data_IF_084574791645
#
_entry.id   IF_084574791645
#
_cell.length_a   1.000
_cell.length_b   1.000
_cell.length_c   1.000
_cell.angle_alpha   90.00
_cell.angle_beta   90.00
_cell.angle_gamma   90.00
#
_symmetry.space_group_name_H-M   'P 1'
#
loop_
_entity.id
_entity.type
_entity.pdbx_description
1 polymer ?
#
# COMPACT_ATOMS: atom_id res chain seq x y z
N UNK A 1 7.09 19.43 -5.82
CA UNK A 1 6.43 19.31 -6.93
C UNK A 1 6.04 18.57 -6.59
N UNK A 2 4.43 18.03 -7.12
CA UNK A 2 3.79 16.40 -7.00
C UNK A 2 4.34 15.71 -8.12
N UNK A 3 5.11 14.57 -7.96
CA UNK A 3 5.96 13.84 -8.97
C UNK A 3 5.43 13.47 -10.07
N UNK A 4 3.89 13.05 -10.17
CA UNK A 4 3.31 12.91 -11.53
C UNK A 4 2.91 14.24 -12.39
N UNK A 5 2.78 15.52 -11.83
CA UNK A 5 2.69 16.43 -12.85
C UNK A 5 4.29 16.52 -13.08
N UNK A 6 4.92 16.15 -13.85
CA UNK A 6 6.26 15.92 -14.28
C UNK A 6 5.82 14.94 -15.75
N UNK A 7 4.76 14.31 -15.80
CA UNK A 7 4.23 13.07 -16.42
C UNK A 7 3.03 14.01 -17.94
N UNK A 8 3.31 15.50 -17.84
CA UNK A 8 2.20 15.78 -18.63
C UNK A 8 2.33 15.65 -20.26
N UNK A 9 3.78 16.05 -20.84
CA UNK A 9 4.26 15.27 -21.61
C UNK A 9 3.57 14.10 -22.64
N UNK A 10 4.53 13.39 -21.74
CA UNK A 10 4.23 11.56 -22.03
C UNK A 10 2.62 11.29 -21.99
N UNK A 11 1.80 12.10 -21.43
CA UNK A 11 1.04 11.82 -20.79
C UNK A 11 -0.41 12.24 -21.93
N UNK A 12 -0.02 13.37 -22.61
CA UNK A 12 -0.50 14.16 -23.55
C UNK A 12 -0.48 12.71 -25.03
N UNK A 13 1.11 12.13 -25.24
CA UNK A 13 1.55 11.48 -25.87
C UNK A 13 0.99 10.50 -25.78
N UNK A 14 0.42 9.85 -24.78
CA UNK A 14 -0.31 8.42 -24.59
C UNK A 14 -1.73 8.34 -24.72
N UNK A 15 -2.37 10.00 -24.51
CA UNK A 15 -3.54 10.25 -25.61
C UNK A 15 -3.88 10.43 -26.99
N UNK A 16 -2.79 10.74 -27.68
CA UNK A 16 -2.79 10.91 -28.79
C UNK A 16 -2.95 9.51 -29.59
N UNK A 17 -2.79 8.50 -28.75
CA UNK A 17 -3.03 6.82 -29.54
C UNK A 17 -4.54 6.65 -30.24
N UNK A 18 -4.70 6.46 -31.14
CA UNK A 18 -5.84 6.49 -32.05
C UNK A 18 -6.88 5.51 -30.97
N UNK A 19 -6.31 4.54 -30.31
CA UNK A 19 -7.16 3.42 -29.88
C UNK A 19 -7.51 3.48 -28.29
N UNK A 20 -6.87 5.22 -27.73
CA UNK A 20 -6.50 6.16 -26.39
C UNK A 20 -5.97 5.49 -25.67
N UNK A 21 -5.25 6.02 -24.72
CA UNK A 21 -4.35 5.64 -23.76
C UNK A 21 -4.67 4.42 -22.71
N UNK A 22 -3.84 3.75 -22.22
CA UNK A 22 -4.43 2.60 -21.14
C UNK A 22 -2.97 3.19 -19.96
N UNK A 23 -3.90 3.40 -18.95
CA UNK A 23 -3.30 3.98 -18.35
C UNK A 23 -2.88 3.25 -16.90
N UNK A 24 -1.57 2.66 -16.57
CA UNK A 24 -1.37 1.82 -16.16
C UNK A 24 -0.01 2.66 -14.77
N UNK A 25 0.13 3.80 -14.52
CA UNK A 25 0.90 4.36 -14.09
C UNK A 25 -0.14 4.78 -12.94
N UNK A 26 -1.03 4.62 -12.28
CA UNK A 26 -1.44 4.68 -10.99
C UNK A 26 -2.32 3.89 -10.36
N UNK A 27 -1.82 2.93 -9.22
CA UNK A 27 -2.41 2.34 -8.89
C UNK A 27 -3.92 2.39 -8.09
N UNK A 28 -4.83 3.21 -9.10
CA UNK A 28 -5.68 3.35 -8.51
C UNK A 28 -7.24 1.57 -9.08
N UNK A 29 -7.73 1.58 -8.30
CA UNK A 29 -8.76 0.58 -8.58
C UNK A 29 -9.86 1.03 -9.03
N UNK A 30 -10.26 0.20 -10.62
CA UNK A 30 -11.64 0.89 -11.47
C UNK A 30 -12.72 -0.04 -11.27
N UNK A 31 -12.68 -1.63 -10.81
CA UNK A 31 -13.42 -2.23 -10.62
C UNK A 31 -14.54 -1.89 -9.38
N UNK A 32 -15.87 -2.01 -9.83
CA UNK A 32 -17.10 -1.75 -9.16
C UNK A 32 -16.67 -2.11 -7.96
N UNK A 33 -17.10 -1.81 -6.51
CA UNK A 33 -17.68 -2.07 -5.50
C UNK A 33 -18.50 -2.75 -5.21
N UNK A 34 -18.25 -3.88 -4.68
CA UNK A 34 -18.81 -5.22 -4.23
C UNK A 34 -20.18 -4.86 -3.58
N UNK A 35 -21.57 -5.47 -4.35
CA UNK A 35 -23.38 -4.87 -3.82
C UNK A 35 -23.20 -4.67 -2.76
N UNK A 36 -22.31 -5.93 -1.78
CA UNK A 36 -22.74 -5.80 -0.13
C UNK A 36 -22.13 -5.00 0.43
N UNK A 37 -21.16 -4.26 -0.14
CA UNK A 37 -20.33 -3.11 0.66
C UNK A 37 -21.62 -2.03 0.32
N UNK A 38 -21.62 -1.63 -0.98
CA UNK A 38 -22.91 -0.65 -1.77
C UNK A 38 -24.22 -0.41 -0.67
N UNK A 39 -24.37 -1.64 -0.51
CA UNK A 39 -25.90 -1.64 0.41
C UNK A 39 -25.67 -1.39 1.71
N UNK A 40 -24.86 -1.81 2.31
CA UNK A 40 -24.46 -1.17 3.70
C UNK A 40 -24.03 0.06 3.61
N UNK A 41 -23.20 1.11 2.93
CA UNK A 41 -22.86 1.98 2.96
C UNK A 41 -24.62 2.74 2.73
N UNK A 42 -25.51 2.39 2.13
CA UNK A 42 -26.86 2.92 1.67
C UNK A 42 -27.84 2.81 2.90
N UNK A 43 -27.88 1.92 3.48
CA UNK A 43 -27.90 1.78 4.84
C UNK A 43 -28.09 2.46 5.91
N UNK A 44 -26.28 2.75 6.11
CA UNK A 44 -25.65 3.68 6.60
C UNK A 44 -25.83 4.77 6.51
N UNK A 45 -26.65 6.00 5.47
CA UNK A 45 -26.99 6.60 5.03
C UNK A 45 -27.24 8.20 6.14
N UNK A 46 -28.05 7.69 6.74
CA UNK A 46 -28.95 8.48 8.22
C UNK A 46 -27.82 8.25 9.25
N UNK A 47 -27.34 8.85 9.07
CA UNK A 47 -26.00 9.40 10.21
C UNK A 47 -25.72 10.61 10.72
N UNK A 48 -26.88 11.56 11.62
CA UNK A 48 -26.72 12.67 12.18
C UNK A 48 -25.45 13.02 12.97
N UNK A 49 -25.24 11.83 13.83
CA UNK A 49 -24.37 12.43 15.11
C UNK A 49 -23.14 12.33 14.26
N UNK A 50 -22.08 12.61 15.00
CA UNK A 50 -20.45 12.83 15.28
C UNK A 50 -20.37 11.28 14.94
N UNK A 51 -19.24 10.70 13.90
CA UNK A 51 -18.74 9.21 14.25
C UNK A 51 -17.55 9.50 15.59
N UNK A 52 -17.45 7.94 16.15
CA UNK A 52 -16.56 7.94 17.05
C UNK A 52 -14.92 8.22 16.19
N UNK A 53 -14.23 8.66 16.70
CA UNK A 53 -12.58 8.35 16.17
C UNK A 53 -12.01 6.94 16.79
N UNK A 54 -12.33 6.23 17.54
CA UNK A 54 -11.94 4.78 17.92
C UNK A 54 -12.73 4.14 17.06
N UNK A 55 -13.89 4.37 16.07
CA UNK A 55 -14.42 3.26 15.53
C UNK A 55 -15.53 2.68 16.20
N UNK A 56 -16.52 2.05 15.52
CA UNK A 56 -17.55 1.52 16.26
C UNK A 56 -17.22 0.14 16.59
N UNK A 57 -17.57 -0.39 18.24
CA UNK A 57 -17.21 -1.73 18.19
C UNK A 57 -16.99 -2.72 17.07
N UNK A 58 -18.43 -3.00 16.14
CA UNK A 58 -18.42 -3.83 15.52
C UNK A 58 -17.30 -3.68 14.11
N UNK A 59 -16.69 -2.26 13.58
CA UNK A 59 -15.84 -1.94 13.12
C UNK A 59 -14.40 -3.14 13.36
N UNK A 60 -14.02 -2.18 14.83
CA UNK A 60 -12.91 -2.81 15.23
C UNK A 60 -13.10 -4.21 15.65
N UNK A 61 -13.90 -5.25 16.40
CA UNK A 61 -14.04 -6.52 16.28
C UNK A 61 -14.07 -7.14 14.76
N UNK A 62 -15.09 -6.44 13.47
CA UNK A 62 -14.45 -7.51 12.11
C UNK A 62 -13.36 -6.88 11.76
N UNK A 63 -12.52 -6.25 12.02
CA UNK A 63 -11.13 -5.90 11.89
C UNK A 63 -10.26 -7.26 12.54
N UNK A 64 -9.94 -7.08 13.98
CA UNK A 64 -9.55 -8.56 14.46
C UNK A 64 -9.89 -9.61 13.86
N UNK A 65 -11.17 -10.04 13.37
CA UNK A 65 -11.86 -11.02 13.11
C UNK A 65 -11.14 -11.39 11.61
N UNK A 66 -11.10 -10.25 10.47
CA UNK A 66 -10.38 -10.59 8.85
C UNK A 66 -9.35 -10.50 9.58
N UNK A 67 -8.31 -10.16 10.25
CA UNK A 67 -7.11 -10.08 10.50
C UNK A 67 -6.67 -11.54 10.77
N UNK A 68 -6.94 -12.23 11.29
CA UNK A 68 -7.18 -13.51 11.92
C UNK A 68 -7.67 -14.27 11.26
N UNK A 69 -8.81 -14.51 10.58
CA UNK A 69 -9.49 -15.28 9.58
C UNK A 69 -8.57 -15.62 8.34
N UNK A 70 -8.31 -14.25 7.30
CA UNK A 70 -7.56 -13.96 6.68
C UNK A 70 -6.26 -14.18 6.23
N UNK A 71 -5.41 -13.97 7.37
CA UNK A 71 -3.85 -13.74 7.68
C UNK A 71 -3.33 -14.27 8.97
N UNK A 72 -4.12 -14.83 9.12
CA UNK A 72 -3.60 -16.10 10.62
C UNK A 72 -3.11 -15.12 11.50
N UNK A 73 -3.21 -13.94 11.58
CA UNK A 73 -2.73 -12.51 12.70
C UNK A 73 -3.77 -12.91 14.24
N UNK A 74 -3.13 -13.56 14.76
CA UNK A 74 -3.98 -13.83 16.09
C UNK A 74 -3.90 -13.14 16.94
N UNK A 75 -4.73 -12.95 18.31
CA UNK A 75 -4.99 -12.08 19.14
C UNK A 75 -4.74 -10.43 19.44
N UNK A 76 -5.06 -10.09 18.20
CA UNK A 76 -4.97 -8.75 18.33
C UNK A 76 -6.11 -8.13 19.18
N UNK A 77 -6.22 -7.06 19.99
CA UNK A 77 -7.15 -6.54 20.71
C UNK A 77 -8.22 -5.79 19.68
N UNK A 78 -9.73 -5.84 19.89
CA UNK A 78 -10.63 -4.87 19.41
C UNK A 78 -10.07 -3.53 19.63
N UNK A 79 -9.21 -3.02 20.83
CA UNK A 79 -8.94 -2.06 21.22
C UNK A 79 -8.36 -1.55 20.92
N UNK A 80 -7.15 -2.11 20.11
CA UNK A 80 -6.32 -1.94 19.80
C UNK A 80 -6.15 -1.99 18.29
N UNK A 81 -7.41 -1.47 17.51
CA UNK A 81 -7.84 -1.26 16.26
C UNK A 81 -7.93 -0.13 16.10
N UNK A 82 -7.57 0.49 14.98
CA UNK A 82 -7.82 2.43 14.91
C UNK A 82 -7.74 2.45 13.30
N UNK A 83 -9.46 2.90 13.02
CA UNK A 83 -9.67 3.39 11.73
C UNK A 83 -8.90 4.66 11.39
N UNK A 84 -8.84 4.81 10.15
CA UNK A 84 -7.67 5.81 9.31
C UNK A 84 -8.64 6.15 8.04
N UNK A 85 -8.48 7.89 7.69
CA UNK A 85 -9.42 7.81 6.34
C UNK A 85 -8.30 7.75 5.57
N UNK A 86 -8.13 6.86 4.74
CA UNK A 86 -6.98 5.89 4.20
C UNK A 86 -5.77 5.79 5.12
N UNK A 87 -4.84 4.66 4.79
CA UNK A 87 -3.41 4.48 5.20
C UNK A 87 -2.59 5.79 4.36
N UNK A 88 -3.02 6.55 3.45
CA UNK A 88 -2.30 7.46 3.31
C UNK A 88 -1.94 8.83 4.26
N UNK A 89 -3.12 9.06 4.54
CA UNK A 89 -3.49 9.95 5.73
C UNK A 89 -2.71 10.06 6.98
N UNK A 90 -3.01 8.58 7.39
CA UNK A 90 -2.16 7.92 8.65
C UNK A 90 -1.02 7.87 8.43
N UNK A 91 0.13 7.21 7.45
CA UNK A 91 1.43 7.15 6.90
C UNK A 91 2.15 8.60 7.42
N UNK A 92 1.34 10.01 6.72
CA UNK A 92 1.54 10.97 6.57
C UNK A 92 1.55 11.53 7.56
N UNK A 93 0.98 11.75 8.82
CA UNK A 93 0.30 12.19 10.10
C UNK A 93 1.30 11.44 11.41
N UNK A 94 1.65 9.64 11.02
CA UNK A 94 2.07 9.34 11.95
C UNK A 94 3.43 9.34 12.66
N UNK A 95 4.20 10.55 11.89
CA UNK A 95 5.42 10.98 12.83
C UNK A 95 5.47 12.16 13.48
N UNK A 96 4.22 12.89 13.24
CA UNK A 96 3.68 14.23 13.67
C UNK A 96 2.85 13.80 14.93
N UNK A 97 1.68 12.32 14.80
CA UNK A 97 0.92 12.11 16.17
C UNK A 97 1.93 11.34 17.13
N UNK A 98 3.08 10.96 16.74
CA UNK A 98 4.10 10.35 17.55
C UNK A 98 4.88 11.49 18.32
N UNK A 99 4.25 12.41 17.97
CA UNK A 99 5.30 13.78 18.82
C UNK A 99 6.97 14.19 18.06
N UNK A 100 7.13 13.04 16.86
CA UNK A 100 8.71 12.95 16.13
C UNK A 100 9.05 14.78 15.58
N UNK A 101 9.91 14.92 16.16
CA UNK A 101 10.89 16.36 15.87
C UNK A 101 12.09 15.94 15.20
N UNK A 102 13.00 17.11 14.94
CA UNK A 102 14.22 17.60 14.32
C UNK A 102 15.15 16.89 14.97
N UNK A 103 15.43 16.17 16.30
CA UNK A 103 16.38 15.27 17.24
C UNK A 103 16.13 13.51 16.76
N UNK A 104 14.88 13.33 15.80
CA UNK A 104 14.22 12.14 15.60
C UNK A 104 14.58 11.64 14.38
N UNK A 105 14.82 10.16 13.88
CA UNK A 105 15.30 9.93 12.77
C UNK A 105 14.42 9.13 12.10
N UNK A 106 13.18 8.76 11.02
CA UNK A 106 12.76 8.00 10.72
C UNK A 106 13.51 7.51 9.23
N UNK A 107 13.47 5.65 9.61
CA UNK A 107 13.84 5.02 8.29
C UNK A 107 12.82 4.97 7.31
N UNK A 108 12.77 4.90 6.33
CA UNK A 108 12.04 4.18 5.31
C UNK A 108 12.85 3.33 4.09
N UNK A 109 11.80 2.37 3.44
CA UNK A 109 12.85 1.76 2.12
C UNK A 109 13.31 2.27 1.52
N UNK A 110 14.70 1.89 0.80
CA UNK A 110 15.38 2.32 -0.37
C UNK A 110 14.53 2.70 -1.99
N UNK A 111 13.47 2.01 -2.06
CA UNK A 111 12.49 2.18 -2.93
C UNK A 111 11.04 1.45 -2.36
N UNK A 112 10.71 3.49 -2.09
CA UNK A 112 9.78 4.10 -0.95
C UNK A 112 8.50 4.65 -1.76
N UNK A 113 7.14 3.70 -1.49
CA UNK A 113 6.11 4.88 -1.52
C UNK A 113 6.52 6.54 -0.71
N UNK A 114 6.38 7.81 -1.99
CA UNK A 114 6.65 8.69 -0.82
C UNK A 114 6.27 9.59 -0.35
N UNK A 115 5.12 9.08 0.73
CA UNK A 115 4.61 9.63 1.50
C UNK A 115 5.20 9.43 3.04
N UNK A 116 5.74 8.59 2.75
CA UNK A 116 6.77 7.66 4.40
C UNK A 116 8.08 8.83 4.49
N UNK A 117 8.59 9.60 3.40
CA UNK A 117 9.30 10.66 3.86
C UNK A 117 8.92 11.81 4.12
N UNK A 118 7.53 12.15 3.13
CA UNK A 118 6.80 13.20 3.59
C UNK A 118 6.20 13.35 4.42
N UNK A 119 5.57 12.58 5.47
CA UNK A 119 5.50 12.44 6.50
C UNK A 119 6.51 12.64 7.61
N UNK A 120 7.73 12.41 7.44
CA UNK A 120 9.02 12.35 8.39
C UNK A 120 9.33 13.82 8.08
N UNK A 121 9.16 14.65 7.08
CA UNK A 121 9.36 15.83 6.90
C UNK A 121 8.28 16.57 7.44
N UNK A 122 7.06 16.62 7.42
CA UNK A 122 6.39 17.15 8.13
C UNK A 122 6.42 17.36 9.81
N UNK A 123 6.58 16.22 10.36
CA UNK A 123 7.61 16.14 11.52
C UNK A 123 8.92 16.64 12.01
N UNK A 124 9.63 17.56 10.65
CA UNK A 124 10.69 18.18 10.68
C UNK A 124 11.93 17.01 11.05
N UNK A 125 11.74 15.70 11.00
CA UNK A 125 12.51 14.41 11.24
C UNK A 125 13.57 14.27 10.62
N UNK A 126 14.31 13.87 10.42
CA UNK A 126 15.51 13.15 9.79
C UNK A 126 15.14 12.42 8.85
N UNK A 127 15.24 11.71 7.59
CA UNK A 127 15.22 10.66 6.70
C UNK A 127 15.87 9.75 6.65
N UNK A 128 16.22 8.79 7.04
CA UNK A 128 17.27 7.81 6.20
C UNK A 128 16.26 6.39 5.35
N UNK A 129 17.40 6.42 4.66
CA UNK A 129 16.81 5.56 3.02
C UNK A 129 17.64 3.94 3.47
N UNK A 130 16.73 2.78 3.94
CA UNK A 130 17.61 1.35 4.29
C UNK A 130 16.69 0.87 4.08
N UNK A 131 17.35 -0.82 3.19
CA UNK A 131 16.41 -2.13 3.49
C UNK A 131 17.33 -2.54 4.34
N UNK A 132 18.15 -2.87 4.88
CA UNK A 132 18.55 -3.40 5.98
C UNK A 132 19.10 -3.14 7.21
N UNK A 133 19.10 -3.48 8.53
CA UNK A 133 19.54 -2.77 9.87
C UNK A 133 20.81 -2.74 9.51
N UNK A 134 22.16 -2.95 9.06
CA UNK A 134 23.54 -3.29 9.10
C UNK A 134 23.52 -1.85 7.73
N UNK A 135 22.35 -1.15 7.28
CA UNK A 135 22.91 0.17 6.77
C UNK A 135 22.62 1.34 7.93
N UNK A 136 21.99 1.25 8.96
CA UNK A 136 21.78 1.96 10.07
C UNK A 136 23.44 2.14 10.86
N UNK A 137 23.61 1.36 10.93
CA UNK A 137 24.99 1.25 11.82
C UNK A 137 24.37 1.40 12.98
N UNK A 138 25.23 2.51 14.58
CA UNK A 138 24.84 2.53 15.52
C UNK A 138 23.80 3.22 15.73
N UNK A 139 23.37 4.02 14.49
CA UNK A 139 22.30 4.88 15.03
C UNK A 139 20.76 4.54 15.72
N UNK A 140 20.04 4.84 16.69
CA UNK A 140 18.59 4.23 16.86
C UNK A 140 17.61 4.89 16.39
N UNK A 141 16.81 4.59 15.39
CA UNK A 141 15.79 5.79 14.38
C UNK A 141 14.70 5.85 15.81
N UNK A 142 13.59 6.74 15.63
CA UNK A 142 12.28 6.59 16.44
C UNK A 142 11.30 6.00 15.38
N UNK A 143 11.16 5.56 14.29
CA UNK A 143 10.57 5.29 13.76
C UNK A 143 10.85 4.46 12.12
N UNK A 144 10.61 3.36 12.37
CA UNK A 144 11.24 2.55 10.90
C UNK A 144 9.72 1.85 10.01
N UNK A 145 9.75 2.45 8.65
CA UNK A 145 8.82 2.16 8.39
C UNK A 145 9.18 0.45 7.21
N UNK A 146 7.99 -0.16 7.00
CA UNK A 146 8.49 -1.59 6.64
C UNK A 146 7.13 -1.35 5.36
N UNK A 147 7.28 -1.60 4.50
CA UNK A 147 6.33 -1.83 3.20
C UNK A 147 6.23 -3.58 2.59
N UNK A 148 5.39 -4.30 2.85
CA UNK A 148 5.34 -5.82 2.20
C UNK A 148 4.19 -6.17 2.19
N UNK A 149 3.80 -6.68 0.94
CA UNK A 149 4.11 -6.41 -0.42
C UNK A 149 4.60 -4.70 -0.62
N UNK A 150 5.88 -4.77 -1.26
CA UNK A 150 6.57 -3.59 -1.42
C UNK A 150 5.42 -2.81 -2.26
N UNK A 151 5.71 -1.75 -2.31
CA UNK A 151 5.12 -0.25 -3.54
C UNK A 151 6.48 0.28 -4.08
N UNK A 152 6.96 0.41 -4.44
CA UNK A 152 7.05 -0.17 -6.16
C UNK A 152 7.40 -1.94 -6.56
N UNK A 153 7.88 -2.41 -6.30
CA UNK A 153 8.86 -3.62 -6.65
C UNK A 153 7.65 -4.66 -6.40
N UNK A 154 6.63 -4.93 -5.48
CA UNK A 154 5.72 -6.30 -5.34
C UNK A 154 6.82 -7.09 -4.14
N UNK A 155 8.28 -7.32 -4.16
CA UNK A 155 8.67 -7.76 -3.44
C UNK A 155 7.76 -8.12 -1.49
N UNK A 156 8.33 -9.07 -1.27
CA UNK A 156 7.66 -9.72 -0.03
C UNK A 156 8.75 -10.18 0.78
N UNK A 157 9.02 -9.32 2.29
CA UNK A 157 9.79 -9.57 3.19
C UNK A 157 9.54 -10.88 3.77
N UNK A 158 10.91 -12.19 3.60
CA UNK A 158 10.45 -13.06 4.25
C UNK A 158 10.67 -13.40 5.65
N UNK A 159 9.90 -14.19 6.63
CA UNK A 159 9.68 -14.30 8.05
C UNK A 159 11.07 -14.34 9.16
N UNK A 160 11.93 -14.46 8.26
CA UNK A 160 13.41 -14.12 8.74
C UNK A 160 14.27 -12.79 9.03
N UNK A 161 14.37 -12.36 7.72
CA UNK A 161 13.90 -11.07 7.80
C UNK A 161 13.13 -10.09 8.74
N UNK A 162 11.44 -10.45 8.87
CA UNK A 162 10.73 -9.80 9.61
C UNK A 162 11.47 -10.10 11.31
N UNK A 163 11.22 -11.02 11.68
CA UNK A 163 11.36 -11.75 13.23
C UNK A 163 13.18 -10.59 13.40
N UNK A 164 13.85 -10.86 12.68
CA UNK A 164 15.48 -10.04 12.98
C UNK A 164 15.13 -8.02 12.91
N UNK A 165 14.20 -7.82 12.22
CA UNK A 165 13.93 -6.75 12.27
C UNK A 165 12.65 -5.93 14.03
N UNK A 166 12.19 -6.84 14.10
CA UNK A 166 10.96 -7.40 15.13
C UNK A 166 11.83 -7.52 16.89
N UNK A 167 13.02 -8.22 16.68
CA UNK A 167 13.86 -8.51 17.70
C UNK A 167 14.93 -6.97 17.96
N UNK A 168 15.71 -6.73 17.01
CA UNK A 168 16.47 -5.55 16.41
C UNK A 168 15.64 -4.37 17.25
N UNK A 169 14.60 -4.07 17.02
CA UNK A 169 13.48 -2.57 17.29
C UNK A 169 13.12 -3.10 18.67
N UNK A 170 12.62 -4.14 19.45
CA UNK A 170 12.31 -4.03 20.95
C UNK A 170 13.55 -4.23 21.68
N UNK A 171 14.83 -4.72 21.31
CA UNK A 171 16.32 -4.59 21.94
C UNK A 171 16.72 -3.19 22.34
N UNK A 172 15.66 -1.76 21.24
CA UNK A 172 16.17 -0.82 21.11
C UNK A 172 15.35 0.40 21.70
N UNK A 173 14.04 -0.32 21.67
CA UNK A 173 12.70 0.66 21.89
C UNK A 173 12.66 1.89 20.57
N UNK A 174 12.26 0.78 19.06
CA UNK A 174 11.79 1.49 18.28
C UNK A 174 10.76 0.89 17.51
N UNK A 175 10.03 1.70 17.55
CA UNK A 175 8.13 1.64 16.70
C UNK A 175 8.52 1.06 15.32
N UNK A 176 7.89 -0.16 15.03
CA UNK A 176 7.98 -0.58 13.12
C UNK A 176 6.65 -0.38 12.82
N UNK A 177 6.55 0.68 11.83
CA UNK A 177 4.87 0.82 11.41
C UNK A 177 5.16 -0.18 10.00
N UNK A 178 4.55 -1.25 9.84
CA UNK A 178 4.47 -1.88 8.78
C UNK A 178 3.18 -1.53 7.41
N UNK A 179 3.24 -1.07 6.61
CA UNK A 179 2.49 -0.98 5.84
C UNK A 179 2.78 -2.13 4.99
N UNK A 180 0.79 -3.00 5.03
CA UNK A 180 0.40 -3.83 4.56
C UNK A 180 -1.27 -3.92 3.74
N UNK A 181 -0.62 -2.78 3.33
CA UNK A 181 -2.08 -2.56 2.20
C UNK A 181 -2.04 -3.35 0.83
N UNK A 182 -1.01 -4.58 1.17
CA UNK A 182 -1.15 -5.71 -0.30
C UNK A 182 -1.24 -6.89 0.44
N UNK A 183 -0.90 -6.88 1.34
CA UNK A 183 -1.23 -8.24 1.92
C UNK A 183 -1.62 -9.41 1.31
N UNK A 184 -3.28 -9.46 1.26
CA UNK A 184 -3.99 -9.94 0.52
C UNK A 184 -3.93 -10.24 -1.24
N UNK A 185 -2.42 -9.94 -1.69
CA UNK A 185 -2.26 -9.71 -2.83
C UNK A 185 -1.00 -10.82 -3.47
N UNK A 186 -1.04 -11.72 -2.47
CA UNK A 186 0.65 -12.89 -2.84
C UNK A 186 0.12 -13.49 -4.24
N UNK A 187 1.35 -13.83 -4.95
CA UNK A 187 1.34 -14.18 -6.37
C UNK A 187 2.22 -15.96 -6.38
N UNK A 188 3.55 -15.23 -6.26
CA UNK A 188 4.28 -16.52 -5.88
C UNK A 188 5.22 -16.79 -4.77
N UNK A 189 4.39 -16.10 -3.57
CA UNK A 189 4.87 -16.17 -2.40
C UNK A 189 3.66 -15.87 -1.67
N UNK A 190 3.31 -16.03 -0.23
CA UNK A 190 2.23 -16.05 0.64
C UNK A 190 2.84 -14.58 1.56
N UNK A 191 2.73 -13.11 1.97
CA UNK A 191 2.94 -12.36 2.24
C UNK A 191 2.74 -12.68 4.09
N UNK A 192 3.30 -12.47 4.79
CA UNK A 192 3.26 -12.56 6.06
C UNK A 192 3.01 -11.20 6.55
N UNK A 193 2.03 -10.95 7.47
CA UNK A 193 2.40 -9.48 8.94
C UNK A 193 3.22 -9.80 9.75
N UNK A 194 3.28 -8.81 9.74
CA UNK A 194 4.70 -8.32 11.14
C UNK A 194 3.95 -8.71 12.18
N UNK A 195 2.41 -8.68 12.46
CA UNK A 195 2.26 -9.16 13.76
C UNK A 195 1.43 -10.38 13.65
N UNK A 196 1.92 -11.09 12.47
CA UNK A 196 1.80 -12.62 12.89
C UNK A 196 2.78 -13.23 13.43
N UNK A 197 1.97 -14.95 14.59
CA UNK A 197 2.75 -15.26 15.53
C UNK A 197 4.11 -15.14 15.14
N UNK A 198 4.13 -16.10 13.69
CA UNK A 198 5.65 -16.53 13.20
C UNK A 198 6.20 -15.80 13.43
N UNK A 199 6.36 -14.16 13.01
CA UNK A 199 7.18 -13.01 13.30
C UNK A 199 7.10 -12.54 14.48
N UNK A 200 5.99 -12.46 15.17
CA UNK A 200 6.20 -10.91 16.36
C UNK A 200 6.06 -12.20 17.60
N UNK A 201 6.00 -13.49 17.76
CA UNK A 201 5.58 -14.65 18.57
C UNK A 201 4.95 -13.88 19.64
N UNK A 202 3.55 -13.61 18.86
CA UNK A 202 2.18 -13.02 19.49
C UNK A 202 2.34 -12.19 20.71
N UNK A 203 3.39 -11.45 20.71
CA UNK A 203 3.53 -10.01 21.58
C UNK A 203 3.60 -8.71 19.89
N UNK A 204 2.55 -8.13 20.19
CA UNK A 204 2.41 -6.71 19.41
C UNK A 204 3.13 -5.26 19.94
N UNK A 205 3.85 -5.31 20.83
CA UNK A 205 4.69 -4.26 21.41
C UNK A 205 5.45 -3.94 20.64
N UNK A 206 5.58 -2.54 20.63
CA UNK A 206 6.45 -1.83 19.10
C UNK A 206 6.07 -1.99 17.94
N UNK A 207 4.97 -2.91 17.72
CA UNK A 207 4.45 -2.47 15.98
C UNK A 207 3.06 -2.33 15.67
N UNK A 208 3.27 -1.70 14.58
CA UNK A 208 1.79 -1.13 13.94
C UNK A 208 1.62 -2.09 12.63
N UNK A 209 0.33 -2.62 12.62
CA UNK A 209 0.29 -3.02 10.92
C UNK A 209 -0.83 -1.82 10.19
N UNK A 210 -0.43 -1.16 9.26
CA UNK A 210 -1.14 -0.60 8.49
C UNK A 210 -2.03 -1.57 7.07
N UNK A 211 -3.47 -1.26 7.31
CA UNK A 211 -4.16 -2.31 6.38
C UNK A 211 -5.27 -1.40 5.55
N UNK A 212 -5.59 -1.36 4.42
CA UNK A 212 -5.96 -0.77 3.69
C UNK A 212 -7.01 -1.89 3.08
N UNK A 213 -8.61 -1.25 2.62
CA UNK A 213 -9.49 -1.91 1.89
C UNK A 213 -9.42 -1.21 0.43
N UNK A 214 -8.75 -0.26 0.04
CA UNK A 214 -8.43 0.30 -0.96
C UNK A 214 -8.28 -0.69 -2.67
N UNK A 215 -7.25 -1.38 -2.52
CA UNK A 215 -7.30 -2.43 -3.10
C UNK A 215 -7.82 -3.66 -3.39
N UNK A 216 -7.96 -4.42 -2.31
CA UNK A 216 -8.78 -5.36 -1.90
C UNK A 216 -10.42 -5.38 -2.02
N UNK A 217 -10.75 -4.30 -1.80
CA UNK A 217 -12.06 -4.06 -1.77
C UNK A 217 -12.82 -2.88 -3.14
N UNK A 218 -12.06 -2.56 -3.53
CA UNK A 218 -11.86 -1.12 -4.61
C UNK A 218 -12.67 0.08 -3.40
N UNK A 219 -12.42 0.38 -2.75
CA UNK A 219 -12.80 1.16 -1.51
C UNK A 219 -11.87 2.24 -1.33
N UNK A 220 -11.23 2.68 -2.21
CA UNK A 220 -9.92 3.53 -2.62
C UNK A 220 -10.99 5.46 -2.34
N UNK A 221 -11.95 5.26 -3.21
CA UNK A 221 -12.56 6.49 -2.89
C UNK A 221 -13.06 6.85 -1.34
N UNK A 222 -13.58 5.31 -0.97
CA UNK A 222 -13.94 5.70 0.74
C UNK A 222 -13.47 5.94 1.64
N UNK A 223 -11.58 6.28 1.35
CA UNK A 223 -10.42 6.28 2.34
C UNK A 223 -10.68 5.64 3.36
N UNK A 224 -11.01 4.06 3.09
CA UNK A 224 -10.95 2.82 3.93
C UNK A 224 -9.87 2.45 4.60
N UNK A 225 -9.22 2.76 5.56
CA UNK A 225 -8.03 1.69 5.88
C UNK A 225 -8.11 1.59 7.58
N UNK A 226 -7.02 1.40 8.29
CA UNK A 226 -6.96 0.92 9.81
C UNK A 226 -5.62 0.49 10.24
N UNK A 227 -5.25 0.59 11.40
CA UNK A 227 -3.61 0.21 11.80
C UNK A 227 -4.26 -0.12 13.50
N UNK A 228 -3.79 -1.73 13.26
CA UNK A 228 -3.95 -2.38 14.21
C UNK A 228 -2.36 -2.46 14.91
N UNK A 229 -1.75 -3.08 16.12
CA UNK A 229 -1.44 -3.46 17.10
C UNK A 229 -0.74 -2.80 18.36
N UNK A 230 0.55 -2.29 18.71
CA UNK A 230 0.76 -2.39 19.87
C UNK A 230 -0.32 -0.97 20.68
N UNK A 231 -0.95 -2.08 21.77
CA UNK A 231 -2.55 -0.95 22.50
C UNK A 231 -2.08 0.30 22.92
N UNK A 232 -0.73 0.48 23.47
CA UNK A 232 -0.46 1.86 23.92
C UNK A 232 -0.22 2.72 23.05
N UNK A 233 0.63 2.55 22.10
CA UNK A 233 0.57 2.99 20.91
C UNK A 233 -0.47 3.85 20.57
N UNK A 234 -1.54 3.03 19.59
CA UNK A 234 -2.78 3.04 19.37
C UNK A 234 -3.90 3.87 20.00
N UNK A 235 -3.78 3.88 21.59
CA UNK A 235 -4.47 4.91 22.50
C UNK A 235 -4.26 6.16 22.87
N UNK A 236 -3.11 6.33 22.30
CA UNK A 236 -2.04 7.66 21.97
C UNK A 236 -2.17 8.19 21.33
N UNK A 237 -2.04 7.60 19.64
CA UNK A 237 -3.18 7.90 18.89
C UNK A 237 -4.49 7.84 18.48
N UNK A 238 -5.21 7.52 19.24
CA UNK A 238 -6.10 7.65 19.48
C UNK A 238 -6.68 9.49 20.45
N UNK A 239 -6.49 9.30 21.30
CA UNK A 239 -5.90 10.47 21.92
C UNK A 239 -5.96 12.02 20.90
N UNK A 240 -4.92 11.89 20.66
CA UNK A 240 -4.36 12.79 19.35
C UNK A 240 -5.64 13.04 18.20
N UNK A 241 -6.31 12.14 17.61
CA UNK A 241 -6.90 11.88 16.51
C UNK A 241 -8.58 12.67 17.34
N UNK A 242 -8.79 12.47 18.11
CA UNK A 242 -10.25 12.66 18.74
C UNK A 242 -9.84 14.53 18.39
N UNK A 243 -8.81 15.02 19.10
CA UNK A 243 -8.99 16.90 19.39
C UNK A 243 -8.53 17.13 17.21
N UNK A 244 -7.75 16.23 16.90
CA UNK A 244 -7.60 16.40 15.33
C UNK A 244 -8.41 16.57 14.08
N UNK A 245 -9.72 15.60 14.80
CA UNK A 245 -10.82 15.48 14.01
C UNK A 245 -10.95 15.07 12.91
N UNK A 246 -9.69 13.56 12.90
CA UNK A 246 -9.33 12.66 12.04
C UNK A 246 -10.32 11.26 12.67
N UNK A 247 -11.46 11.80 12.09
CA UNK A 247 -12.86 10.88 12.40
C UNK A 247 -13.26 10.22 11.09
N UNK A 248 -13.11 9.03 11.11
CA UNK A 248 -14.08 8.13 9.85
C UNK A 248 -15.32 8.44 9.87
N UNK A 249 -16.27 8.65 8.45
CA UNK A 249 -17.69 9.25 8.56
C UNK A 249 -18.34 7.68 9.14
N UNK A 250 -19.56 7.81 9.80
CA UNK A 250 -20.03 6.64 9.94
C UNK A 250 -21.04 5.49 8.76
N UNK A 251 -21.09 5.96 8.22
CA UNK A 251 -21.73 5.44 6.80
C UNK A 251 -20.55 4.35 6.06
N UNK A 252 -19.02 5.37 6.29
CA UNK A 252 -18.19 4.10 5.90
C UNK A 252 -17.40 3.45 6.50
N UNK A 253 -17.65 3.25 7.91
CA UNK A 253 -17.27 2.35 8.72
C UNK A 253 -18.29 1.40 8.61
N UNK A 254 -19.50 1.30 8.73
CA UNK A 254 -20.72 0.33 7.95
C UNK A 254 -19.60 -0.19 6.94
N UNK A 255 -19.79 0.24 5.64
CA UNK A 255 -19.42 -0.67 4.52
C UNK A 255 -17.94 -1.21 4.76
N UNK A 256 -17.25 -0.98 5.69
CA UNK A 256 -15.87 -1.33 6.16
C UNK A 256 -16.35 -2.69 6.98
N UNK A 257 -16.95 -2.64 7.80
CA UNK A 257 -17.77 -3.81 8.61
C UNK A 257 -18.18 -4.66 7.54
N UNK A 258 -19.33 -4.21 6.43
CA UNK A 258 -19.34 -5.49 5.12
C UNK A 258 -18.23 -5.80 4.55
N UNK A 259 -17.06 -5.19 4.20
CA UNK A 259 -16.32 -5.57 3.48
C UNK A 259 -15.33 -6.27 4.22
N UNK A 260 -15.03 -5.92 5.73
CA UNK A 260 -14.18 -7.31 6.24
C UNK A 260 -14.98 -8.74 6.76
N UNK A 261 -16.18 -8.31 6.40
CA UNK A 261 -17.11 -9.47 6.99
C UNK A 261 -17.30 -10.50 5.81
N UNK A 262 -16.56 -9.52 4.61
CA UNK A 262 -16.82 -10.63 3.48
C UNK A 262 -15.37 -11.13 2.99
N UNK A 263 -15.87 -12.21 2.41
CA UNK A 263 -14.47 -12.92 2.09
C UNK A 263 -14.01 -13.24 0.31
N UNK A 264 -15.81 -13.56 -0.12
CA UNK A 264 -15.56 -13.74 -1.23
C UNK A 264 -15.61 -12.36 -2.26
N UNK A 265 -15.91 -11.07 -2.36
CA UNK A 265 -15.67 -10.22 -3.08
C UNK A 265 -13.64 -9.81 -2.91
N UNK A 266 -13.07 -10.14 -1.76
CA UNK A 266 -11.84 -10.10 -1.78
C UNK A 266 -11.53 -10.70 -2.76
N UNK A 267 -11.63 -12.48 -2.43
CA UNK A 267 -10.97 -13.12 -3.94
C UNK A 267 -11.52 -13.03 -5.16
N UNK A 268 -12.59 -12.36 -4.99
CA UNK A 268 -13.28 -11.94 -6.55
C UNK A 268 -12.33 -10.68 -7.09
N UNK A 269 -11.72 -10.06 -6.03
CA UNK A 269 -10.73 -8.65 -6.83
C UNK A 269 -9.59 -9.34 -6.83
N UNK A 270 -8.84 -10.38 -5.99
CA UNK A 270 -7.76 -10.36 -6.17
C UNK A 270 -7.52 -11.49 -7.37
N UNK A 271 -8.96 -12.39 -7.77
CA UNK A 271 -9.00 -12.85 -9.11
C UNK A 271 -8.70 -12.27 -10.48
N UNK A 272 -9.42 -11.07 -10.14
CA UNK A 272 -8.91 -10.11 -11.47
C UNK A 272 -7.94 -9.18 -10.89
N UNK A 273 -7.20 -9.02 -10.46
CA UNK A 273 -5.70 -8.96 -10.58
C UNK A 273 -5.10 -9.97 -10.81
N UNK A 274 -4.78 -11.00 -11.09
CA UNK A 274 -3.79 -12.09 -10.82
C UNK A 274 -4.61 -12.40 -12.35
N UNK A 275 -5.53 -12.22 -13.53
CA UNK A 275 -5.90 -12.62 -14.82
C UNK A 275 -4.80 -11.59 -15.14
N UNK A 276 -4.89 -10.57 -14.79
CA UNK A 276 -4.42 -8.86 -15.20
C UNK A 276 -2.82 -8.81 -15.44
N UNK A 277 -2.69 -9.47 -14.24
CA UNK A 277 -0.71 -10.06 -14.13
C UNK A 277 -0.48 -10.87 -15.26
N UNK A 278 -1.55 -12.02 -15.22
CA UNK A 278 -1.21 -13.07 -15.84
C UNK A 278 -0.62 -13.03 -17.50
N UNK A 279 -1.71 -11.68 -18.05
CA UNK A 279 -1.71 -11.18 -19.42
C UNK A 279 -0.56 -10.22 -19.48
N UNK A 280 -0.14 -9.74 -18.18
CA UNK A 280 0.54 -8.27 -18.41
C UNK A 280 2.01 -8.79 -18.02
N UNK A 281 2.39 -9.68 -17.64
CA UNK A 281 4.05 -10.17 -17.21
C UNK A 281 4.58 -11.01 -18.20
N UNK A 282 4.11 -11.97 -19.34
CA UNK A 282 4.71 -12.23 -20.11
C UNK A 282 5.19 -11.22 -21.37
N UNK A 283 3.42 -10.40 -21.51
CA UNK A 283 3.92 -9.50 -22.75
C UNK A 283 5.12 -7.89 -22.61
N UNK A 284 5.15 -7.64 -21.35
CA UNK A 284 6.05 -7.44 -21.11
C UNK A 284 7.48 -8.07 -21.26
N UNK A 285 7.98 -9.04 -20.52
CA UNK A 285 8.86 -9.81 -21.16
C UNK A 285 9.28 -10.52 -22.68
N UNK A 286 8.31 -10.21 -23.74
CA UNK A 286 8.35 -10.65 -24.66
C UNK A 286 8.30 -9.48 -25.64
N UNK A 287 8.33 -8.15 -24.73
CA UNK A 287 8.43 -6.33 -25.58
C UNK A 287 10.03 -6.52 -24.94
N UNK A 288 10.68 -7.26 -24.31
CA UNK A 288 12.08 -7.37 -24.29
C UNK A 288 12.73 -6.72 -22.45
N UNK A 289 11.04 -6.19 -21.84
CA UNK A 289 11.88 -6.08 -20.70
C UNK A 289 12.03 -7.10 -19.39
N UNK A 290 12.66 -7.05 -18.87
CA UNK A 290 13.23 -8.18 -17.76
C UNK A 290 12.11 -7.14 -16.49
N UNK A 291 11.63 -8.20 -15.15
CA UNK A 291 10.74 -7.93 -14.25
C UNK A 291 11.25 -8.15 -13.19
N UNK A 292 11.68 -7.96 -12.13
CA UNK A 292 12.72 -7.92 -11.19
C UNK A 292 11.66 -8.05 -10.25
N UNK A 293 11.50 -8.98 -8.81
CA UNK A 293 10.71 -9.23 -8.15
C UNK A 293 9.27 -9.55 -7.94
N UNK A 294 8.22 -8.77 -7.78
CA UNK A 294 6.96 -8.51 -8.07
C UNK A 294 6.01 -9.92 -7.94
N UNK A 295 6.23 -10.49 -7.21
CA UNK A 295 6.33 -11.54 -6.40
C UNK A 295 4.93 -11.64 -5.79
N UNK A 296 4.34 -10.60 -5.68
CA UNK A 296 3.21 -10.02 -4.95
C UNK A 296 2.81 -8.50 -4.93
N UNK A 297 1.74 -8.02 -4.55
CA UNK A 297 1.01 -6.29 -4.95
C UNK A 297 0.24 -6.34 -5.91
N UNK A 298 0.63 -5.17 -6.62
CA UNK A 298 -0.10 -4.74 -7.38
C UNK A 298 0.50 -4.01 -8.36
N UNK A 299 1.79 -4.15 -8.58
CA UNK A 299 2.34 -3.73 -9.69
C UNK A 299 3.31 -4.68 -10.13
N UNK A 300 4.15 -4.46 -11.33
CA UNK A 300 5.22 -5.31 -11.97
C UNK A 300 6.24 -4.04 -11.79
N UNK A 301 7.39 -4.44 -11.49
CA UNK A 301 8.61 -3.67 -11.59
C UNK A 301 9.62 -3.89 -12.50
N UNK A 302 9.61 -3.32 -13.52
CA UNK A 302 10.13 -3.63 -15.33
C UNK A 302 11.05 -2.56 -15.40
N UNK A 303 11.84 -3.14 -16.34
CA UNK A 303 13.07 -2.44 -16.69
C UNK A 303 13.57 -3.01 -18.25
N UNK A 304 13.79 -1.81 -19.05
CA UNK A 304 14.48 -2.25 -20.34
C UNK A 304 16.40 -1.96 -20.06
N UNK A 305 16.97 -1.87 -19.25
CA UNK A 305 17.64 -1.75 -19.35
C UNK A 305 18.63 -0.03 -19.29
N UNK A 306 17.89 0.46 -19.69
CA UNK A 306 17.56 2.31 -19.86
C UNK A 306 17.12 3.12 -18.88
N UNK A 307 17.40 4.42 -19.26
CA UNK A 307 16.71 5.61 -17.88
C UNK A 307 15.14 5.13 -17.91
N UNK A 308 14.61 4.86 -16.62
CA UNK A 308 13.38 5.01 -16.59
C UNK A 308 12.52 5.96 -17.54
N UNK A 309 12.45 7.35 -18.15
CA UNK A 309 12.33 8.27 -19.27
C UNK A 309 12.19 8.16 -19.95
N UNK A 310 13.14 7.61 -20.33
CA UNK A 310 12.94 6.83 -21.90
C UNK A 310 11.89 5.33 -22.07
N UNK A 311 12.35 4.26 -21.22
CA UNK A 311 10.93 3.49 -21.08
C UNK A 311 9.79 4.26 -21.06
N UNK A 312 9.03 5.02 -20.58
CA UNK A 312 7.93 5.54 -19.68
C UNK A 312 7.90 6.67 -21.65
N UNK A 313 8.86 7.32 -22.43
CA UNK A 313 8.75 7.46 -23.52
C UNK A 313 8.27 6.46 -24.49
N UNK A 314 9.11 5.44 -24.59
CA UNK A 314 8.63 4.48 -25.32
C UNK A 314 7.54 3.91 -25.14
N UNK A 315 7.11 3.78 -24.08
CA UNK A 315 5.23 3.53 -23.58
C UNK A 315 4.23 3.95 -24.35
N UNK A 316 4.88 5.64 -23.88
CA UNK A 316 3.45 6.74 -24.30
C UNK A 316 3.90 6.79 -25.89
N UNK A 317 4.67 6.18 -26.93
CA UNK A 317 4.50 6.47 -28.15
C UNK A 317 3.51 5.05 -28.68
N UNK A 318 3.05 4.34 -27.68
CA UNK A 318 2.88 3.09 -28.17
C UNK A 318 0.94 3.53 -26.79
N UNK A 319 0.63 4.49 -26.35
CA UNK A 319 -0.28 4.86 -25.95
C UNK A 319 -0.72 4.09 -24.36
N UNK A 320 0.81 3.76 -24.30
CA UNK A 320 0.40 3.05 -22.64
C UNK A 320 1.44 4.20 -21.35
N UNK A 321 0.81 4.62 -20.68
CA UNK A 321 1.46 5.12 -19.13
C UNK A 321 1.36 4.58 -18.36
N UNK A 322 2.63 4.41 -17.70
CA UNK A 322 3.46 3.78 -16.49
C UNK A 322 4.08 4.73 -15.85
N UNK A 323 4.32 4.77 -14.12
CA UNK A 323 5.13 5.56 -13.14
C UNK A 323 6.31 5.09 -13.80
N UNK A 324 7.45 6.18 -13.89
CA UNK A 324 8.56 5.91 -13.49
C UNK A 324 9.47 5.53 -12.74
N UNK A 325 10.35 4.72 -12.45
CA UNK A 325 11.20 4.35 -11.28
C UNK A 325 11.57 5.44 -9.95
N UNK A 326 12.25 6.37 -10.19
CA UNK A 326 12.91 7.67 -9.87
C UNK A 326 11.94 8.31 -9.31
N UNK A 327 10.43 8.09 -9.20
CA UNK A 327 9.42 8.94 -8.33
C UNK A 327 9.38 7.91 -6.84
N UNK A 328 10.15 6.23 -6.87
CA UNK A 328 10.35 6.14 -5.51
C UNK A 328 11.19 5.92 -4.77
N UNK A 329 12.65 6.62 -5.74
CA UNK A 329 13.83 6.84 -4.98
C UNK A 329 14.87 6.34 -5.99
N UNK A 330 16.38 6.61 -5.94
CA UNK A 330 17.08 6.63 -6.77
C UNK A 330 17.71 5.53 -7.48
N UNK A 331 17.38 4.49 -6.81
CA UNK A 331 17.46 2.96 -7.00
C UNK A 331 16.85 2.62 -8.21
N UNK A 332 15.37 3.55 -8.52
CA UNK A 332 14.68 3.02 -9.81
C UNK A 332 14.91 3.77 -10.75
N UNK A 333 15.86 4.35 -11.03
CA UNK A 333 16.20 5.17 -12.03
C UNK A 333 16.07 4.30 -13.75
N UNK A 334 15.97 3.12 -13.72
CA UNK A 334 16.51 2.70 -14.60
C UNK A 334 15.26 1.45 -14.64
N UNK A 335 14.09 1.51 -13.99
CA UNK A 335 12.84 0.97 -13.84
C UNK A 335 11.37 1.99 -13.83
N UNK A 336 10.42 1.07 -14.45
CA UNK A 336 9.54 1.23 -14.65
C UNK A 336 7.93 1.00 -13.74
N UNK A 337 6.92 1.22 -13.05
CA UNK A 337 6.10 0.81 -12.34
C UNK A 337 5.24 0.22 -13.20
N UNK A 338 4.34 -0.73 -13.29
CA UNK A 338 3.14 -1.09 -14.31
C UNK A 338 2.10 -1.14 -13.37
N UNK A 339 0.99 -0.67 -13.39
CA UNK A 339 -0.21 -1.38 -12.58
C UNK A 339 -1.10 -1.93 -12.98
N UNK A 340 -2.06 -2.84 -11.94
CA UNK A 340 -2.72 -4.19 -12.37
C UNK A 340 -4.14 -3.38 -12.45
N UNK A 341 -3.82 -1.84 -12.42
CA UNK A 341 -5.39 -1.28 -12.05
C UNK A 341 -6.12 -0.84 -13.13
N UNK A 342 -6.11 -0.83 -14.10
CA UNK A 342 -6.71 -0.53 -15.65
C UNK A 342 -8.01 -1.90 -15.99
N UNK A 343 -9.04 -1.52 -16.56
CA UNK A 343 -9.98 -2.49 -17.10
C UNK A 343 -9.40 -3.51 -17.76
N UNK A 344 -10.08 -4.96 -17.89
CA UNK A 344 -9.56 -6.25 -18.55
C UNK A 344 -9.25 -5.57 -19.77
N UNK A 345 -9.92 -4.81 -21.20
CA UNK A 345 -10.15 -4.78 -21.63
C UNK A 345 -9.23 -3.52 -22.19
N UNK A 346 -8.18 -2.99 -20.96
CA UNK A 346 -7.19 -1.89 -21.56
C UNK A 346 -6.32 -2.61 -21.31
N UNK A 347 -6.32 -3.16 -20.23
CA UNK A 347 -4.72 -4.52 -20.23
C UNK A 347 -5.05 -5.17 -21.33
N UNK A 348 -6.07 -6.06 -22.12
CA UNK A 348 -6.01 -6.74 -23.32
C UNK A 348 -5.13 -5.91 -24.42
N UNK A 349 -5.62 -4.62 -24.50
CA UNK A 349 -5.00 -3.30 -25.46
C UNK A 349 -3.91 -3.38 -25.29
N UNK A 350 -2.99 -3.18 -24.30
CA UNK A 350 -1.70 -2.58 -23.74
C UNK A 350 -0.71 -3.82 -24.13
N UNK A 351 -1.52 -5.15 -23.90
CA UNK A 351 -0.96 -6.62 -23.88
C UNK A 351 -0.30 -6.50 -26.33
N UNK A 352 -1.58 -6.11 -27.13
CA UNK A 352 -1.77 -6.14 -28.17
C UNK A 352 -0.58 -5.46 -28.71
N UNK A 353 -0.55 -3.75 -27.75
CA UNK A 353 0.62 -2.65 -28.46
C UNK A 353 2.05 -2.99 -28.29
N UNK A 354 2.08 -3.89 -27.04
CA UNK A 354 3.54 -4.61 -26.93
C UNK A 354 3.83 -5.49 -27.60
N UNK A 355 2.91 -6.69 -28.15
CA UNK A 355 3.33 -7.29 -29.23
C UNK A 355 3.67 -6.74 -30.65
N UNK A 356 2.94 -5.94 -30.97
CA UNK A 356 3.33 -5.17 -32.36
C UNK A 356 4.52 -4.41 -32.25
N UNK A 357 5.06 -4.06 -30.92
CA UNK A 357 6.55 -3.51 -31.07
C UNK A 357 7.67 -4.97 -30.68
N UNK A 358 7.48 -6.11 -30.42
CA UNK A 358 8.34 -7.10 -31.06
C UNK A 358 8.39 -7.54 -32.64
N UNK A 359 7.99 -6.81 -33.32
CA UNK A 359 7.91 -7.25 -34.82
C UNK A 359 9.03 -6.05 -35.40
#
# INVERSE_FOLDING_TARGET
MFPWDTLAEVTAAARAHEDGIVDLSVGTPVDDVAPVIREALAAASSAPGYPTTHGTPALREAAASALDRRYGITGVDPAAVLPAIGTKELIAWLPTLLGLDAGDTVVVPELAYPTYEVGALLAGSAVVRADSLTQLGPSVPALVYLNSPSNPTGKVLGVEHLRKVVGWARERGVLVASDECYLGLGWDTTPLSILHPDVCGGDHSGLLALHSLSKTSSLAGYRAGFVAGDAEVVAELLAIRKHAGMMMPTPIQAAMVAALGDDDHEAEQRARYQRRRDLLLPALISAGFTVDDSEAGLYLWATRGEPCRDTVAWLAQRGILVAPGEFYGPRGASHVRVALTATDERVAAAVQRLADSAR
#
